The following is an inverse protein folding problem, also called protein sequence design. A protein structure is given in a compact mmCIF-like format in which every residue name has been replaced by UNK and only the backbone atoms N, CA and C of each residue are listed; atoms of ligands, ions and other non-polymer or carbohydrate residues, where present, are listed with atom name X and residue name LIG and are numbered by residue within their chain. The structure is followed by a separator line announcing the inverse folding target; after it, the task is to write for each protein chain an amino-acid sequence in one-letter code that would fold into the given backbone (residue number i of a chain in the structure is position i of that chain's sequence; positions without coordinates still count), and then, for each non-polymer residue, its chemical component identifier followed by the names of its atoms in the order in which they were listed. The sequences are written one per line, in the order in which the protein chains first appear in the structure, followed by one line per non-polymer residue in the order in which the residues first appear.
data_IF_181880504333
#
_entry.id   IF_181880504333
#
_cell.length_a   1.000
_cell.length_b   1.000
_cell.length_c   1.000
_cell.angle_alpha   90.00
_cell.angle_beta   90.00
_cell.angle_gamma   90.00
#
_symmetry.space_group_name_H-M   'P 1'
#
loop_
_entity.id
_entity.type
_entity.pdbx_description
1 polymer ?
#
# COMPACT_ATOMS: atom_id res chain seq x y z
N UNK A 1 36.18 -5.33 -19.34
CA UNK A 1 35.84 -6.50 -19.37
C UNK A 1 34.25 -6.72 -19.46
N UNK A 2 33.52 -7.45 -20.49
CA UNK A 2 32.58 -7.74 -20.89
C UNK A 2 31.87 -8.90 -21.35
N UNK A 3 31.48 -9.60 -20.23
CA UNK A 3 31.26 -10.82 -20.84
C UNK A 3 30.13 -11.30 -21.38
N UNK A 4 31.14 -11.74 -22.29
CA UNK A 4 29.70 -12.28 -24.01
C UNK A 4 29.94 -14.60 -23.43
N UNK A 5 28.46 -14.31 -23.21
CA UNK A 5 28.39 -16.06 -23.19
C UNK A 5 28.60 -16.26 -25.03
N UNK A 6 29.73 -17.29 -24.19
CA UNK A 6 30.36 -18.38 -25.83
C UNK A 6 29.43 -19.32 -26.01
N UNK A 7 28.51 -19.02 -27.14
CA UNK A 7 28.20 -20.82 -27.49
C UNK A 7 27.88 -20.45 -28.70
N UNK A 8 29.16 -20.91 -29.61
CA UNK A 8 29.23 -20.80 -31.03
C UNK A 8 30.38 -21.72 -31.12
N UNK A 9 30.17 -23.14 -31.16
CA UNK A 9 30.94 -24.57 -32.39
C UNK A 9 30.48 -25.66 -32.50
N UNK A 10 29.52 -25.80 -33.08
CA UNK A 10 28.79 -26.64 -33.98
C UNK A 10 30.31 -27.65 -34.42
N UNK A 11 30.69 -28.80 -33.68
CA UNK A 11 31.91 -29.46 -34.39
C UNK A 11 31.03 -30.57 -35.13
N UNK A 12 31.34 -30.74 -36.65
CA UNK A 12 31.02 -31.63 -37.68
C UNK A 12 32.10 -31.81 -37.82
N UNK A 13 32.08 -33.01 -38.38
CA UNK A 13 33.20 -34.32 -38.67
C UNK A 13 32.51 -35.08 -39.15
N UNK A 14 32.01 -35.45 -40.59
CA UNK A 14 32.85 -36.04 -41.69
C UNK A 14 32.67 -37.34 -41.38
N UNK A 15 32.00 -38.59 -42.45
CA UNK A 15 31.30 -37.92 -43.91
C UNK A 15 30.52 -38.86 -44.29
N UNK A 16 30.30 -39.48 -45.78
CA UNK A 16 28.94 -38.87 -46.46
C UNK A 16 27.58 -40.13 -47.05
N UNK A 17 27.13 -40.07 -46.97
CA UNK A 17 26.00 -41.37 -47.90
C UNK A 17 24.80 -40.44 -48.13
N UNK A 18 24.20 -40.86 -49.41
CA UNK A 18 22.95 -39.83 -50.44
C UNK A 18 21.45 -40.60 -49.83
N UNK A 19 20.80 -39.45 -49.26
CA UNK A 19 19.39 -39.68 -49.29
C UNK A 19 18.48 -38.47 -49.13
N UNK A 20 17.71 -37.68 -49.82
CA UNK A 20 16.77 -36.66 -49.35
C UNK A 20 15.28 -37.13 -48.18
N UNK A 21 15.18 -36.81 -47.43
CA UNK A 21 13.74 -37.35 -46.63
C UNK A 21 14.29 -36.16 -45.37
N UNK A 22 12.89 -35.57 -44.96
CA UNK A 22 12.60 -35.20 -43.78
C UNK A 22 12.65 -33.69 -43.25
N UNK A 23 12.05 -33.05 -43.80
CA UNK A 23 12.17 -31.92 -42.77
C UNK A 23 11.73 -32.06 -41.63
N UNK A 24 12.41 -31.72 -40.36
CA UNK A 24 11.86 -31.94 -38.92
C UNK A 24 11.35 -30.88 -38.67
N UNK A 25 9.69 -30.63 -37.98
CA UNK A 25 9.00 -29.96 -37.96
C UNK A 25 9.75 -29.55 -36.24
N UNK A 26 10.01 -27.80 -36.77
CA UNK A 26 10.06 -27.41 -35.13
C UNK A 26 8.91 -27.36 -34.07
N UNK A 27 9.49 -28.52 -32.98
CA UNK A 27 8.29 -28.59 -32.02
C UNK A 27 8.19 -27.52 -31.03
N UNK A 28 6.93 -26.98 -32.03
CA UNK A 28 6.35 -25.82 -30.92
C UNK A 28 5.59 -26.14 -30.08
N UNK A 29 6.74 -26.28 -28.59
CA UNK A 29 6.20 -26.51 -27.60
C UNK A 29 4.70 -25.07 -27.24
N UNK A 30 3.82 -25.43 -27.46
CA UNK A 30 2.47 -24.58 -26.82
C UNK A 30 2.42 -25.04 -25.62
N UNK A 31 2.44 -24.16 -24.63
CA UNK A 31 2.22 -24.13 -23.11
C UNK A 31 1.18 -23.79 -23.30
N UNK A 32 0.13 -24.72 -22.76
CA UNK A 32 -0.94 -24.55 -22.23
C UNK A 32 -1.40 -24.04 -21.01
N UNK A 33 -1.42 -22.72 -20.40
CA UNK A 33 -1.82 -22.41 -19.22
C UNK A 33 -3.02 -22.56 -19.35
N UNK A 34 -3.48 -23.93 -18.25
CA UNK A 34 -5.25 -24.33 -17.91
C UNK A 34 -5.17 -23.64 -16.39
N UNK A 35 -6.12 -22.55 -16.74
CA UNK A 35 -6.42 -22.07 -14.92
C UNK A 35 -6.79 -23.62 -13.79
N UNK A 36 -5.95 -23.33 -13.26
CA UNK A 36 -6.73 -24.59 -11.94
C UNK A 36 -8.42 -24.48 -11.88
N UNK A 37 -8.73 -25.10 -12.56
CA UNK A 37 -10.75 -24.96 -12.29
C UNK A 37 -11.20 -25.41 -10.47
N UNK A 38 -10.28 -25.26 -9.87
CA UNK A 38 -10.30 -25.54 -8.25
C UNK A 38 -11.12 -24.85 -7.11
N UNK A 39 -12.00 -24.04 -8.15
CA UNK A 39 -12.90 -23.36 -6.49
C UNK A 39 -13.41 -24.05 -5.65
N UNK A 40 -13.33 -25.40 -5.23
CA UNK A 40 -13.51 -26.31 -4.28
C UNK A 40 -12.51 -25.87 -3.37
N UNK A 41 -11.53 -26.41 -3.53
CA UNK A 41 -10.28 -26.13 -2.78
C UNK A 41 -9.56 -24.45 -1.95
N UNK A 42 -10.39 -23.59 -2.81
CA UNK A 42 -10.01 -22.42 -1.83
C UNK A 42 -11.26 -22.41 -0.75
N UNK A 43 -12.74 -22.83 -0.34
CA UNK A 43 -13.38 -22.85 0.38
C UNK A 43 -12.37 -24.18 1.62
N UNK A 44 -12.14 -24.95 1.20
CA UNK A 44 -11.09 -26.13 2.18
C UNK A 44 -10.22 -25.07 2.93
N UNK A 45 -9.12 -24.33 2.23
CA UNK A 45 -7.84 -23.48 2.56
C UNK A 45 -8.71 -22.40 3.59
N UNK A 46 -9.83 -21.31 3.08
CA UNK A 46 -10.04 -20.30 3.34
C UNK A 46 -10.91 -20.42 5.17
N UNK A 47 -11.44 -21.70 5.34
CA UNK A 47 -11.95 -22.10 6.51
C UNK A 47 -10.84 -23.01 7.40
N UNK A 48 -9.79 -23.22 6.92
CA UNK A 48 -8.43 -23.57 7.86
C UNK A 48 -7.61 -22.16 8.34
N UNK A 49 -7.69 -21.45 6.94
CA UNK A 49 -6.78 -20.27 7.41
C UNK A 49 -7.49 -19.37 8.75
N UNK A 50 -8.98 -19.40 8.81
CA UNK A 50 -9.72 -18.77 9.78
C UNK A 50 -9.42 -18.97 11.36
N UNK A 51 -9.24 -20.35 11.24
CA UNK A 51 -8.38 -21.31 12.43
C UNK A 51 -6.91 -20.40 13.46
N UNK A 52 -6.27 -19.76 12.12
CA UNK A 52 -5.38 -19.06 12.29
C UNK A 52 -5.56 -17.54 12.56
N UNK A 53 -7.05 -16.67 12.26
CA UNK A 53 -6.82 -15.37 12.24
C UNK A 53 -7.31 -15.16 13.45
N UNK A 54 -7.40 -14.32 14.40
CA UNK A 54 -7.61 -13.89 16.11
C UNK A 54 -9.23 -13.59 15.51
N UNK A 55 -9.81 -13.68 16.59
CA UNK A 55 -11.72 -14.24 15.94
C UNK A 55 -12.34 -12.32 16.58
N UNK A 56 -11.28 -11.09 16.95
CA UNK A 56 -11.48 -9.91 17.34
C UNK A 56 -10.40 -9.43 17.47
N UNK A 57 -10.64 -8.11 16.90
CA UNK A 57 -9.79 -7.15 16.89
C UNK A 57 -8.50 -7.25 18.34
N UNK A 58 -9.39 -6.75 19.27
CA UNK A 58 -8.22 -6.45 20.28
C UNK A 58 -7.40 -7.74 20.43
N UNK A 59 -7.82 -9.11 20.10
CA UNK A 59 -6.98 -10.08 20.26
C UNK A 59 -5.67 -10.23 19.39
N UNK A 60 -6.33 -9.33 17.92
CA UNK A 60 -4.98 -9.43 16.82
C UNK A 60 -4.14 -8.29 17.43
N UNK A 61 -4.89 -7.04 18.23
CA UNK A 61 -3.68 -5.72 18.69
C UNK A 61 -2.55 -6.63 19.71
N UNK A 62 -3.38 -7.52 20.65
CA UNK A 62 -2.75 -8.04 21.38
C UNK A 62 -1.30 -8.76 21.30
N UNK A 63 -1.43 -9.85 19.84
CA UNK A 63 -0.17 -10.29 19.02
C UNK A 63 0.75 -9.09 18.42
N UNK A 64 0.07 -7.98 18.32
CA UNK A 64 1.20 -7.07 17.46
C UNK A 64 1.83 -6.09 18.38
N UNK A 65 1.00 -5.92 19.60
CA UNK A 65 1.63 -5.20 21.01
C UNK A 65 2.96 -6.27 21.68
N UNK A 66 3.13 -7.74 21.25
CA UNK A 66 3.73 -8.34 21.95
C UNK A 66 5.10 -8.42 20.62
N UNK A 67 4.69 -7.91 19.70
CA UNK A 67 5.98 -7.61 18.20
C UNK A 67 6.75 -6.84 18.34
N UNK A 68 7.73 -6.79 17.96
CA UNK A 68 8.60 -5.15 17.94
C UNK A 68 7.94 -4.84 16.75
N UNK A 69 7.87 -3.11 16.89
CA UNK A 69 7.16 -2.34 15.81
C UNK A 69 8.22 -1.72 15.02
N UNK A 70 8.87 -1.33 13.86
CA UNK A 70 7.49 -1.52 13.01
C UNK A 70 8.27 -3.10 12.72
N UNK A 71 6.97 -3.61 12.24
CA UNK A 71 6.74 -5.35 11.87
C UNK A 71 5.47 -5.54 10.25
N UNK A 72 6.13 -6.35 9.72
CA UNK A 72 5.29 -6.57 8.52
C UNK A 72 4.38 -7.45 8.45
N UNK A 73 3.60 -7.43 7.63
CA UNK A 73 2.19 -8.58 7.31
C UNK A 73 3.18 -10.16 7.32
N UNK A 74 3.79 -10.30 6.46
CA UNK A 74 5.04 -11.91 6.77
C UNK A 74 5.30 -11.86 8.02
N UNK A 75 5.61 -10.95 8.57
CA UNK A 75 5.90 -11.86 10.11
C UNK A 75 5.05 -11.81 10.81
N UNK A 76 3.92 -10.88 10.76
CA UNK A 76 2.73 -11.29 11.43
C UNK A 76 1.95 -12.42 10.83
N UNK A 77 1.84 -12.75 10.16
CA UNK A 77 1.34 -13.98 9.39
C UNK A 77 2.31 -15.45 9.69
N UNK A 78 3.72 -14.76 9.78
CA UNK A 78 4.53 -15.86 10.59
C UNK A 78 4.36 -16.43 12.24
N UNK A 79 3.95 -15.36 12.53
CA UNK A 79 3.48 -15.13 14.27
C UNK A 79 2.76 -16.19 14.53
N UNK A 80 1.29 -15.78 13.81
CA UNK A 80 0.33 -16.82 13.68
C UNK A 80 -0.07 -18.39 13.53
N UNK A 81 0.91 -18.60 12.38
CA UNK A 81 0.99 -19.85 11.78
C UNK A 81 1.67 -20.74 12.46
N UNK A 82 2.80 -20.12 13.53
CA UNK A 82 3.77 -20.81 14.30
C UNK A 82 2.81 -21.62 16.04
N UNK A 83 3.37 -22.51 16.23
CA UNK A 83 4.12 -23.66 15.78
C UNK A 83 3.49 -24.53 14.37
N UNK A 84 2.65 -24.29 14.48
CA UNK A 84 1.77 -25.60 13.25
C UNK A 84 2.52 -25.62 12.17
N UNK A 85 2.53 -24.19 11.05
CA UNK A 85 3.52 -24.22 9.81
C UNK A 85 2.56 -25.06 8.91
N UNK A 86 1.77 -24.30 8.39
CA UNK A 86 0.52 -24.86 7.49
C UNK A 86 0.77 -24.90 6.37
N UNK A 87 0.13 -25.38 5.26
CA UNK A 87 0.66 -25.12 3.97
C UNK A 87 0.82 -24.03 3.41
N UNK A 88 1.48 -24.05 2.18
CA UNK A 88 1.53 -22.53 1.97
C UNK A 88 0.17 -21.64 1.75
N UNK A 89 -0.71 -22.36 0.96
CA UNK A 89 -2.07 -21.85 0.22
C UNK A 89 -2.82 -21.27 1.27
N UNK A 90 -2.61 -22.23 2.68
CA UNK A 90 -2.99 -21.39 3.79
C UNK A 90 -2.71 -20.20 4.49
N UNK A 91 -1.22 -20.51 4.64
CA UNK A 91 -0.20 -19.09 4.52
C UNK A 91 -0.57 -17.66 3.88
N UNK A 92 -0.69 -18.21 2.73
CA UNK A 92 -1.09 -16.90 1.70
C UNK A 92 -2.41 -16.65 2.24
N UNK A 93 -3.57 -17.28 2.40
CA UNK A 93 -4.94 -17.31 2.65
C UNK A 93 -4.88 -16.38 3.62
N UNK A 94 -4.34 -16.64 4.83
CA UNK A 94 -3.87 -15.81 6.35
C UNK A 94 -3.55 -14.55 5.91
N UNK A 95 -2.11 -14.44 5.33
CA UNK A 95 -1.73 -12.97 4.79
C UNK A 95 -2.77 -11.96 3.86
N UNK A 96 -3.45 -12.86 2.76
CA UNK A 96 -4.40 -12.15 2.26
C UNK A 96 -5.33 -11.00 3.12
N UNK A 97 -6.05 -12.37 4.18
CA UNK A 97 -6.68 -11.67 4.94
C UNK A 97 -6.37 -10.53 5.72
N UNK A 98 -5.77 -10.73 6.39
CA UNK A 98 -4.54 -9.88 7.35
C UNK A 98 -4.35 -8.39 6.46
N UNK A 99 -4.18 -8.90 5.52
CA UNK A 99 -3.66 -6.92 4.27
C UNK A 99 -4.60 -6.52 3.93
N UNK A 100 -6.11 -7.46 3.53
CA UNK A 100 -6.83 -6.91 2.98
C UNK A 100 -8.40 -6.95 3.72
N UNK A 101 -8.99 -7.57 5.01
CA UNK A 101 -9.78 -6.98 5.72
C UNK A 101 -9.28 -6.79 6.96
N UNK A 102 -8.34 -7.43 7.82
CA UNK A 102 -7.97 -7.22 9.28
C UNK A 102 -7.27 -5.93 9.45
N UNK A 103 -6.07 -5.62 9.07
CA UNK A 103 -5.27 -4.32 9.25
C UNK A 103 -5.58 -3.24 8.65
N UNK A 104 -6.41 -3.42 7.69
CA UNK A 104 -6.92 -2.05 7.05
C UNK A 104 -8.01 -1.28 8.43
N UNK A 105 -8.99 -2.12 8.55
CA UNK A 105 -10.01 -2.45 9.68
C UNK A 105 -9.75 -1.44 10.62
N UNK A 106 -8.45 -2.26 11.39
CA UNK A 106 -7.89 -1.39 12.89
C UNK A 106 -6.92 -0.64 12.39
N UNK A 107 -6.74 0.00 11.46
CA UNK A 107 -6.12 1.60 10.80
C UNK A 107 -6.99 2.14 10.81
N UNK A 108 -8.04 2.44 10.22
CA UNK A 108 -9.39 3.19 10.00
C UNK A 108 -9.70 3.22 11.60
N UNK A 109 -9.97 2.51 12.62
CA UNK A 109 -10.10 2.51 14.02
C UNK A 109 -9.31 3.09 14.55
N UNK A 110 -8.24 3.00 14.32
CA UNK A 110 -6.82 3.84 14.74
C UNK A 110 -6.18 2.89 15.72
N UNK A 111 -5.91 1.88 15.93
CA UNK A 111 -5.41 1.14 16.79
C UNK A 111 -3.82 0.78 16.04
N UNK A 112 -4.08 0.77 14.99
CA UNK A 112 -2.32 0.56 14.44
C UNK A 112 -2.33 2.06 13.15
N UNK A 113 -0.95 1.78 12.57
CA UNK A 113 -1.11 2.12 11.50
C UNK A 113 -0.29 1.32 10.17
N UNK A 114 -1.23 1.49 9.31
CA UNK A 114 -0.87 0.17 8.64
C UNK A 114 -0.17 0.61 7.19
N UNK A 115 0.68 0.72 6.72
CA UNK A 115 1.25 1.09 4.82
C UNK A 115 1.22 -0.05 4.56
N UNK A 116 -0.27 0.23 3.14
CA UNK A 116 -0.84 -0.93 2.66
C UNK A 116 0.34 -0.66 1.40
N UNK A 117 1.35 -0.30 1.00
CA UNK A 117 1.71 -0.68 0.06
C UNK A 117 3.09 -1.04 0.09
N UNK A 118 3.19 -0.64 1.73
CA UNK A 118 4.72 -1.37 2.10
C UNK A 118 4.61 -3.01 2.91
N UNK A 119 3.21 -2.97 3.13
CA UNK A 119 2.72 -4.28 4.06
C UNK A 119 3.48 -3.74 5.82
N UNK A 120 3.72 -3.00 5.95
CA UNK A 120 4.21 -2.64 7.13
C UNK A 120 3.19 -1.89 8.15
N UNK A 121 2.94 -2.47 9.94
CA UNK A 121 2.17 -1.73 10.62
C UNK A 121 3.32 -1.18 11.54
N UNK A 122 2.95 -0.39 12.17
CA UNK A 122 3.05 0.36 13.76
C UNK A 122 2.09 0.62 14.39
N UNK A 123 2.56 0.06 15.27
CA UNK A 123 1.39 0.30 17.01
C UNK A 123 1.48 1.67 17.40
N UNK A 124 0.75 2.16 17.24
CA UNK A 124 0.51 3.11 18.16
C UNK A 124 0.64 3.65 19.69
N UNK A 125 0.10 2.17 20.55
CA UNK A 125 -0.49 1.93 21.93
C UNK A 125 0.59 1.82 22.95
N UNK A 126 1.54 2.02 22.46
CA UNK A 126 3.08 1.45 23.55
C UNK A 126 3.84 2.63 23.25
N UNK A 127 3.52 3.51 23.70
CA UNK A 127 4.80 4.29 24.59
C UNK A 127 4.06 5.82 24.95
N UNK A 128 3.70 5.43 26.16
CA UNK A 128 3.35 6.34 27.43
C UNK A 128 4.97 6.29 28.01
N UNK A 129 5.79 6.59 27.84
CA UNK A 129 7.12 6.89 27.98
C UNK A 129 7.47 8.67 27.53
N UNK A 130 7.32 9.28 28.81
CA UNK A 130 7.55 10.86 28.62
C UNK A 130 8.49 10.93 27.70
N UNK A 131 9.05 10.72 26.97
CA UNK A 131 10.39 11.42 25.56
C UNK A 131 10.46 11.37 24.63
N UNK A 132 9.28 11.08 24.41
CA UNK A 132 9.17 11.43 22.39
C UNK A 132 7.53 12.21 21.85
N UNK A 133 8.02 13.15 22.66
CA UNK A 133 7.41 14.42 21.82
C UNK A 133 7.81 15.02 20.05
N UNK A 134 8.87 14.56 20.07
CA UNK A 134 9.21 15.62 18.50
C UNK A 134 10.40 14.01 18.07
N UNK A 135 9.65 13.14 17.25
CA UNK A 135 9.84 12.64 16.11
C UNK A 135 8.88 12.66 15.03
N UNK A 136 8.61 12.56 14.09
CA UNK A 136 8.50 12.32 13.10
C UNK A 136 7.85 10.73 12.53
N UNK A 137 6.18 11.79 12.15
CA UNK A 137 5.47 10.32 11.29
C UNK A 137 4.61 11.31 11.14
N UNK A 138 4.50 11.49 9.69
CA UNK A 138 4.45 12.99 9.03
C UNK A 138 2.70 12.86 8.46
N UNK A 139 1.76 13.44 9.01
CA UNK A 139 0.67 13.60 8.45
C UNK A 139 0.08 14.11 6.92
N UNK A 140 0.48 13.08 6.01
CA UNK A 140 0.73 13.20 4.49
C UNK A 140 -1.23 13.88 4.29
N UNK A 141 -1.84 13.45 5.28
CA UNK A 141 -3.54 13.69 4.73
C UNK A 141 -3.76 14.90 5.11
N UNK A 142 -2.98 15.47 5.84
CA UNK A 142 -3.75 16.71 6.44
C UNK A 142 -2.48 18.18 5.63
N UNK A 143 -1.93 17.81 4.80
CA UNK A 143 -1.46 19.12 3.84
C UNK A 143 -2.86 19.64 3.66
N UNK A 144 -3.51 19.19 2.79
CA UNK A 144 -4.73 19.74 1.73
C UNK A 144 -5.68 20.50 2.46
N UNK A 145 -5.95 19.40 3.61
CA UNK A 145 -6.77 20.11 4.82
C UNK A 145 -6.49 21.76 5.18
N UNK A 146 -5.20 21.70 5.48
CA UNK A 146 -4.76 22.85 5.88
C UNK A 146 -4.84 24.10 4.76
N UNK A 147 -4.30 23.66 4.02
CA UNK A 147 -4.13 24.52 2.36
C UNK A 147 -5.30 25.11 2.26
N UNK A 148 -6.68 24.27 1.75
CA UNK A 148 -8.10 24.75 1.98
C UNK A 148 -8.64 25.41 3.03
N UNK A 149 -8.05 25.24 4.16
CA UNK A 149 -8.39 26.14 5.41
C UNK A 149 -7.87 27.64 4.95
N UNK A 150 -6.53 27.47 4.88
CA UNK A 150 -5.94 28.68 4.75
C UNK A 150 -6.23 29.85 3.53
N UNK A 151 -6.63 28.94 2.60
CA UNK A 151 -7.28 29.52 1.52
C UNK A 151 -8.71 30.27 1.93
N UNK A 152 -9.45 29.42 2.55
CA UNK A 152 -11.10 29.92 3.26
C UNK A 152 -10.87 31.22 3.63
N UNK A 153 -9.90 30.98 4.73
CA UNK A 153 -9.58 32.40 5.83
C UNK A 153 -8.98 33.44 4.81
N UNK A 154 -8.02 33.39 4.07
CA UNK A 154 -7.91 34.27 3.24
C UNK A 154 -9.11 34.87 2.61
N UNK A 155 -9.51 34.61 1.55
CA UNK A 155 -10.82 34.74 1.37
C UNK A 155 -11.56 35.62 1.94
N UNK A 156 -11.94 35.21 3.06
CA UNK A 156 -12.96 36.09 4.08
C UNK A 156 -12.33 36.97 4.47
N UNK A 157 -10.91 37.33 4.52
CA UNK A 157 -10.00 38.63 5.17
C UNK A 157 -10.10 39.91 3.71
N UNK A 158 -9.99 39.04 2.43
CA UNK A 158 -10.04 39.68 1.33
C UNK A 158 -11.41 40.79 1.12
N UNK A 159 -12.41 39.78 1.82
CA UNK A 159 -13.67 40.76 1.51
C UNK A 159 -13.41 41.98 2.59
N UNK A 160 -13.45 41.77 3.81
CA UNK A 160 -13.41 43.12 4.71
C UNK A 160 -12.65 43.90 4.37
N UNK A 161 -11.55 43.98 4.04
CA UNK A 161 -10.66 44.83 3.60
C UNK A 161 -11.36 45.58 2.28
N UNK A 162 -11.66 44.86 1.58
CA UNK A 162 -12.10 45.40 0.22
C UNK A 162 -13.25 46.18 0.64
N UNK A 163 -14.07 46.17 1.65
CA UNK A 163 -15.24 47.10 1.90
C UNK A 163 -15.09 48.11 2.65
N UNK A 164 -13.19 48.13 3.52
CA UNK A 164 -13.30 49.46 4.18
C UNK A 164 -12.28 50.55 3.14
N UNK A 165 -12.02 49.87 2.06
CA UNK A 165 -11.19 51.13 1.38
C UNK A 165 -12.07 51.41 0.33
N UNK A 166 -13.32 51.13 -0.23
CA UNK A 166 -14.42 51.30 -0.79
C UNK A 166 -14.65 52.02 -0.32
N UNK A 167 -15.11 52.42 1.17
CA UNK A 167 -16.07 53.28 2.16
C UNK A 167 -14.82 54.65 2.51
N UNK A 168 -14.08 54.77 2.27
CA UNK A 168 -12.93 55.80 2.31
C UNK A 168 -12.76 56.24 0.87
N UNK A 169 -12.79 55.66 -0.48
CA UNK A 169 -12.38 56.32 -1.52
C UNK A 169 -13.71 57.10 -1.96
N UNK A 170 -15.08 57.10 -1.47
CA UNK A 170 -16.12 57.75 -1.82
C UNK A 170 -16.00 59.19 -0.92
N UNK A 171 -15.05 60.07 -0.86
CA UNK A 171 -15.09 61.40 -0.97
C UNK A 171 -15.74 61.92 -1.56
N UNK A 172 -17.24 62.37 -1.59
CA UNK A 172 -17.59 63.11 -2.85
C UNK A 172 -16.92 64.69 -3.12
N UNK A 173 -16.01 64.46 -4.58
CA UNK A 173 -15.61 65.51 -5.15
C UNK A 173 -17.32 66.26 -4.97
N UNK A 174 -17.81 67.34 -4.28
CA UNK A 174 -18.91 68.16 -4.52
C UNK A 174 -17.69 69.47 -3.92
N UNK A 175 -17.27 70.27 -4.94
CA UNK A 175 -17.77 71.22 -5.99
C UNK A 175 -19.28 71.64 -6.06
N UNK A 176 -18.95 72.84 -5.74
CA UNK A 176 -20.37 73.91 -6.09
C UNK A 176 -21.07 73.95 -4.37
N UNK A 177 -21.05 75.05 -3.84
CA UNK A 177 -21.24 76.60 -4.30
C UNK A 177 -20.94 77.54 -2.90
N UNK A 178 -20.27 78.27 -2.52
CA UNK A 178 -20.79 79.80 -2.84
C UNK A 178 -21.64 80.27 -2.29
N UNK A 179 -21.68 81.11 -0.87
CA UNK A 179 -22.72 82.11 -0.59
C UNK A 179 -21.53 82.73 0.25
N UNK A 180 -21.56 84.04 -0.20
CA UNK A 180 -21.07 85.72 0.18
C UNK A 180 -20.61 85.74 1.86
#
# INVERSE_FOLDING_TARGET
MRLTPSWLRSSTDDSPEERPGDAETPSEVTIYYSPPSNLSETSGTAERAAEFIPESDTALVGVLDEMHTPTTVDEVTDQLVQPARPPIDTWATVHEKLHQDRLPELDTSGYIEFDTEQGVIDCQMSHASTESRLSAGFQWASLRKLFFMLILLGAVSSLAVSVLVFSTAIDPVSLVSGVL
#
